data_IF_364819464697
#
_entry.id   IF_364819464697
#
_cell.length_a   1.000
_cell.length_b   1.000
_cell.length_c   1.000
_cell.angle_alpha   90.00
_cell.angle_beta   90.00
_cell.angle_gamma   90.00
#
_symmetry.space_group_name_H-M   'P 1'
#
loop_
_entity.id
_entity.type
_entity.pdbx_description
1 polymer ?
#
# COMPACT_ATOMS: atom_id res chain seq x y z
N UNK A 1 -4.49 -21.19 11.33
CA UNK A 1 -3.87 -20.71 10.33
C UNK A 1 -5.38 -20.10 9.59
N UNK A 2 -6.67 -19.58 10.03
CA UNK A 2 -7.14 -18.58 9.96
C UNK A 2 -6.24 -17.18 9.31
N UNK A 3 -5.13 -17.17 10.00
CA UNK A 3 -4.50 -16.02 10.38
C UNK A 3 -3.73 -15.82 8.77
N UNK A 4 -3.73 -16.91 8.23
CA UNK A 4 -2.98 -17.03 6.34
C UNK A 4 -4.05 -16.38 5.99
N UNK A 5 -4.83 -16.42 5.96
CA UNK A 5 -6.09 -16.26 4.60
C UNK A 5 -6.36 -14.54 5.15
N UNK A 6 -5.97 -14.33 6.43
CA UNK A 6 -6.15 -12.92 6.59
C UNK A 6 -5.17 -12.36 5.78
N UNK A 7 -3.97 -12.43 5.77
CA UNK A 7 -2.63 -12.19 5.59
C UNK A 7 -2.98 -11.80 3.92
N UNK A 8 -3.59 -13.02 3.46
CA UNK A 8 -3.50 -13.10 1.72
C UNK A 8 -4.42 -11.86 1.21
N UNK A 9 -4.91 -11.44 1.89
CA UNK A 9 -6.28 -10.68 1.48
C UNK A 9 -5.81 -8.82 2.02
N UNK A 10 -5.04 -8.78 3.38
CA UNK A 10 -4.54 -7.69 3.18
C UNK A 10 -3.17 -7.26 4.26
N UNK A 11 -2.19 -6.25 3.80
CA UNK A 11 -1.04 -6.18 3.90
C UNK A 11 -0.64 -4.56 4.46
N UNK A 12 -0.09 -4.80 5.72
CA UNK A 12 0.41 -3.51 6.09
C UNK A 12 1.65 -3.22 6.82
N UNK A 13 2.13 -2.12 6.68
CA UNK A 13 3.82 -2.01 6.97
C UNK A 13 3.95 -0.12 7.35
N UNK A 14 4.76 0.05 7.99
CA UNK A 14 5.31 1.51 7.77
C UNK A 14 6.65 1.46 7.26
N UNK A 15 6.68 2.95 6.13
CA UNK A 15 7.75 3.05 5.18
C UNK A 15 8.14 4.96 5.63
N UNK A 16 9.10 5.03 6.60
CA UNK A 16 9.91 6.34 6.07
C UNK A 16 8.55 7.05 6.95
N UNK A 17 8.18 6.28 8.23
CA UNK A 17 7.23 6.91 9.04
C UNK A 17 5.65 7.12 8.52
N UNK A 18 5.34 6.49 7.29
CA UNK A 18 4.41 6.44 6.96
C UNK A 18 3.45 5.09 6.72
N UNK A 19 2.32 5.01 6.99
CA UNK A 19 1.89 3.87 7.00
C UNK A 19 1.12 3.40 6.00
N UNK A 20 1.33 2.61 5.16
CA UNK A 20 0.65 1.62 3.93
C UNK A 20 0.31 0.62 4.10
N UNK A 21 -0.74 0.24 3.34
CA UNK A 21 -1.72 -0.58 3.50
C UNK A 21 -1.57 -1.09 1.71
N UNK A 22 -2.36 -2.54 1.87
CA UNK A 22 -2.97 -2.86 1.01
C UNK A 22 -3.98 -4.07 0.84
N UNK A 23 -5.34 -4.12 -0.25
CA UNK A 23 -6.26 -4.95 0.73
C UNK A 23 -6.85 -5.50 -0.88
N UNK A 24 -7.11 -6.66 -0.56
CA UNK A 24 -8.00 -7.61 -1.92
C UNK A 24 -9.29 -7.66 -1.54
N UNK A 25 -9.70 -6.74 -2.72
CA UNK A 25 -11.48 -6.72 -2.67
C UNK A 25 -11.99 -7.55 -3.63
N UNK A 26 -11.11 -8.36 -3.98
CA UNK A 26 -11.70 -9.67 -5.31
C UNK A 26 -11.39 -9.16 -6.62
N UNK A 27 -11.43 -7.94 -7.25
CA UNK A 27 -10.67 -7.80 -8.13
C UNK A 27 -9.06 -7.06 -8.13
N UNK A 28 -8.41 -7.01 -7.28
CA UNK A 28 -7.32 -6.39 -7.08
C UNK A 28 -7.25 -5.56 -5.98
N UNK A 29 -6.03 -5.40 -5.81
CA UNK A 29 -5.27 -4.58 -4.72
C UNK A 29 -5.26 -3.15 -4.59
N UNK A 30 -6.23 -2.55 -3.58
CA UNK A 30 -6.77 -1.58 -3.40
C UNK A 30 -5.66 -0.88 -2.69
N UNK A 31 -5.00 0.60 -2.51
CA UNK A 31 -3.95 0.93 -1.55
C UNK A 31 -4.47 2.36 -0.65
N UNK A 32 -3.82 1.97 0.54
CA UNK A 32 -3.94 2.99 1.36
C UNK A 32 -2.39 3.80 1.45
N UNK A 33 -2.37 5.29 1.85
CA UNK A 33 -1.47 5.57 2.24
C UNK A 33 -2.22 6.62 3.40
N UNK A 34 -0.74 6.50 4.41
CA UNK A 34 -1.44 7.48 5.49
C UNK A 34 -3.12 7.02 6.04
N UNK A 35 -3.53 5.62 6.49
CA UNK A 35 -5.11 5.51 6.24
C UNK A 35 -5.98 6.04 6.02
N UNK A 36 -5.47 6.39 4.20
CA UNK A 36 -6.28 7.08 3.23
C UNK A 36 -6.55 6.34 2.11
N UNK A 37 -7.61 6.06 1.30
CA UNK A 37 -7.53 4.97 0.51
C UNK A 37 -7.36 6.20 -0.90
N UNK A 38 -6.20 5.06 -1.93
CA UNK A 38 -5.88 6.36 -3.06
C UNK A 38 -6.71 6.02 -3.93
N UNK A 39 -7.91 6.76 -4.61
CA UNK A 39 -8.92 6.35 -5.60
C UNK A 39 -8.32 6.60 -6.91
N UNK A 40 -8.64 5.71 -7.67
CA UNK A 40 -8.69 5.05 -9.03
C UNK A 40 -7.17 4.14 -9.14
N UNK A 41 -6.55 3.88 -8.05
CA UNK A 41 -5.33 3.04 -7.93
C UNK A 41 -6.03 1.61 -7.47
N UNK A 42 -5.25 0.61 -8.68
CA UNK A 42 -5.85 -0.89 -8.22
C UNK A 42 -5.13 -1.47 -9.35
N UNK A 43 -4.49 -2.76 -8.39
CA UNK A 43 -2.72 -3.71 -9.15
C UNK A 43 -3.28 -4.78 -8.63
N UNK A 44 -2.85 -5.57 -9.91
CA UNK A 44 -3.30 -6.94 -9.76
C UNK A 44 -2.52 -7.52 -8.55
N UNK A 45 -1.29 -7.06 -7.87
CA UNK A 45 -0.78 -7.93 -7.17
C UNK A 45 -0.38 -7.27 -5.83
N UNK A 46 -0.43 -7.68 -4.67
CA UNK A 46 0.25 -6.93 -3.54
C UNK A 46 1.60 -6.47 -3.59
N UNK A 47 2.00 -7.01 -4.15
CA UNK A 47 3.13 -6.52 -4.36
C UNK A 47 3.62 -5.00 -5.35
N UNK A 48 2.73 -5.13 -6.33
CA UNK A 48 2.87 -3.84 -7.06
C UNK A 48 2.03 -2.93 -6.18
N UNK A 49 1.27 -2.89 -5.45
CA UNK A 49 0.67 -1.94 -4.42
C UNK A 49 1.46 -1.12 -3.23
N UNK A 50 2.26 -2.34 -3.35
CA UNK A 50 3.45 -1.70 -2.27
C UNK A 50 4.75 -0.93 -2.72
N UNK A 51 4.69 -1.51 -4.09
CA UNK A 51 5.99 -0.62 -4.71
C UNK A 51 5.17 0.93 -4.99
N UNK A 52 4.13 0.72 -5.55
CA UNK A 52 3.42 2.17 -5.67
C UNK A 52 3.62 3.15 -4.67
N UNK A 53 3.36 2.36 -3.72
CA UNK A 53 3.19 3.05 -1.79
C UNK A 53 4.14 3.70 -1.88
N UNK A 54 5.37 3.10 -1.64
CA UNK A 54 6.80 3.37 -1.65
C UNK A 54 7.16 4.57 -2.68
N UNK A 55 6.99 4.46 -3.54
CA UNK A 55 7.38 5.55 -4.55
C UNK A 55 6.40 6.76 -4.78
N UNK A 56 4.83 6.92 -3.71
CA UNK A 56 4.76 7.76 -3.87
C UNK A 56 5.45 8.38 -2.59
N UNK A 57 6.03 7.65 -1.73
CA UNK A 57 6.12 8.28 -0.33
C UNK A 57 7.78 9.00 -0.78
N UNK A 58 8.29 7.87 -1.87
CA UNK A 58 9.69 8.46 -1.74
C UNK A 58 9.93 9.93 -3.07
N UNK A 59 8.85 9.57 -3.82
CA UNK A 59 8.80 10.82 -4.41
C UNK A 59 8.40 11.82 -3.77
N UNK A 60 7.71 12.16 -2.42
CA UNK A 60 7.44 13.21 -1.75
C UNK A 60 8.73 13.28 -0.85
N UNK A 61 9.35 12.50 -0.17
CA UNK A 61 10.73 12.71 0.51
C UNK A 61 11.27 14.06 0.25
N UNK A 62 11.95 14.11 -1.40
CA UNK A 62 13.38 14.21 -1.54
C UNK A 62 12.52 15.81 -1.91
N UNK A 63 11.57 16.08 -2.01
CA UNK A 63 11.41 17.62 -2.22
C UNK A 63 11.35 18.17 -1.26
N UNK A 64 11.32 17.25 -0.30
CA UNK A 64 11.59 18.11 1.38
C UNK A 64 13.10 18.27 1.77
N UNK A 65 13.69 17.72 1.14
CA UNK A 65 14.85 17.22 1.53
C UNK A 65 15.32 18.63 1.07
N UNK A 66 14.80 19.42 0.05
CA UNK A 66 15.89 20.73 0.51
C UNK A 66 15.34 21.90 0.40
#
# INVERSE_FOLDING_TARGET
MHTLRESDEFWSDSYRGHAIATLNRGNGWLVYLDHVLQHNKLFVTAEAAVVWLRRQIDSAAPSQAH
#
